data_IF_372331061941
#
_entry.id   IF_372331061941
#
_cell.length_a   1.000
_cell.length_b   1.000
_cell.length_c   1.000
_cell.angle_alpha   90.00
_cell.angle_beta   90.00
_cell.angle_gamma   90.00
#
_symmetry.space_group_name_H-M   'P 1'
#
loop_
_entity.id
_entity.type
_entity.pdbx_description
1 polymer ?
#
# COMPACT_ATOMS: atom_id res chain seq x y z
N UNK A 1 15.62 -32.33 19.74
CA UNK A 1 14.64 -32.83 19.06
C UNK A 1 15.09 -31.51 17.69
N UNK A 2 14.79 -31.95 16.65
CA UNK A 2 15.26 -31.27 15.25
C UNK A 2 13.71 -30.77 15.78
N UNK A 3 14.00 -28.90 15.90
CA UNK A 3 12.67 -27.91 15.73
C UNK A 3 12.03 -28.32 13.90
N UNK A 4 10.64 -28.93 14.11
CA UNK A 4 9.73 -28.84 12.71
C UNK A 4 9.85 -27.31 12.23
N UNK A 5 10.24 -26.33 12.50
CA UNK A 5 10.16 -24.60 12.26
C UNK A 5 11.31 -24.47 11.96
N UNK A 6 12.58 -25.08 11.51
CA UNK A 6 13.63 -23.73 11.72
C UNK A 6 13.81 -23.13 11.05
N UNK A 7 14.08 -21.69 11.50
CA UNK A 7 13.98 -20.58 10.79
C UNK A 7 15.11 -20.55 9.67
N UNK A 8 16.11 -21.17 9.66
CA UNK A 8 17.44 -21.66 8.51
C UNK A 8 17.00 -23.19 8.26
N UNK A 9 16.93 -23.21 6.58
CA UNK A 9 17.25 -24.58 6.00
C UNK A 9 18.28 -23.89 4.98
N UNK A 10 19.22 -25.96 4.66
CA UNK A 10 20.27 -25.10 4.03
C UNK A 10 19.92 -24.81 2.21
N UNK A 11 18.77 -24.68 1.94
CA UNK A 11 18.09 -24.10 1.04
C UNK A 11 17.99 -22.76 0.45
N UNK A 12 17.76 -22.20 2.06
CA UNK A 12 17.18 -20.43 2.53
C UNK A 12 18.53 -20.00 2.13
N UNK A 13 19.53 -20.73 3.31
CA UNK A 13 21.09 -20.49 3.13
C UNK A 13 21.35 -20.28 1.37
N UNK A 14 21.03 -20.98 0.70
CA UNK A 14 21.63 -20.94 -0.40
C UNK A 14 20.42 -20.04 -1.13
N UNK A 15 20.03 -19.95 -1.15
CA UNK A 15 18.96 -19.08 -1.77
C UNK A 15 19.43 -17.56 -1.96
N UNK A 16 19.30 -17.25 -0.46
CA UNK A 16 19.94 -15.74 -0.31
C UNK A 16 21.40 -15.60 -1.13
N UNK A 17 22.45 -16.86 -0.96
CA UNK A 17 23.81 -16.17 -1.26
C UNK A 17 23.62 -15.58 -2.97
N UNK A 18 22.38 -16.02 -3.30
CA UNK A 18 22.33 -15.71 -5.04
C UNK A 18 21.61 -14.34 -5.44
N UNK A 19 20.85 -14.01 -4.11
CA UNK A 19 20.34 -12.96 -4.02
C UNK A 19 21.22 -11.56 -3.31
N UNK A 20 22.60 -11.89 -2.34
CA UNK A 20 23.14 -11.38 -2.20
C UNK A 20 24.57 -10.94 -3.39
N UNK A 21 24.49 -12.36 -4.61
CA UNK A 21 25.32 -12.04 -5.35
C UNK A 21 24.71 -11.18 -6.58
N UNK A 22 23.31 -10.89 -6.80
CA UNK A 22 22.39 -9.94 -7.47
C UNK A 22 22.72 -8.60 -6.93
N UNK A 23 22.99 -8.42 -5.61
CA UNK A 23 23.25 -7.29 -4.92
C UNK A 23 24.53 -6.52 -5.27
N UNK A 24 26.03 -7.75 -5.04
CA UNK A 24 26.53 -7.43 -5.34
C UNK A 24 27.29 -7.19 -7.21
N UNK A 25 26.44 -7.56 -7.86
CA UNK A 25 26.89 -7.15 -9.23
C UNK A 25 25.88 -5.89 -9.69
N UNK A 26 24.67 -5.14 -8.89
CA UNK A 26 24.19 -4.26 -8.72
C UNK A 26 25.19 -3.10 -8.24
N UNK A 27 25.60 -3.01 -7.20
CA UNK A 27 26.45 -2.65 -6.58
C UNK A 27 27.74 -2.09 -7.61
N UNK A 28 28.50 -3.26 -7.87
CA UNK A 28 29.73 -3.11 -8.70
C UNK A 28 29.23 -2.13 -9.83
N UNK A 29 28.10 -2.43 -10.53
CA UNK A 29 28.27 -1.39 -11.65
C UNK A 29 27.72 -0.13 -10.61
N UNK A 30 27.27 0.52 -9.62
CA UNK A 30 26.69 1.34 -9.05
C UNK A 30 28.19 2.36 -8.47
N UNK A 31 29.34 1.21 -8.38
CA UNK A 31 30.48 1.52 -7.85
C UNK A 31 31.42 2.37 -8.66
N UNK A 32 31.14 1.80 -10.01
CA UNK A 32 31.48 2.80 -11.35
C UNK A 32 30.80 3.87 -12.18
N UNK A 33 29.52 4.12 -11.85
CA UNK A 33 28.86 5.15 -11.40
C UNK A 33 29.16 5.90 -10.95
N UNK A 34 29.48 5.74 -9.58
CA UNK A 34 30.15 6.51 -8.73
C UNK A 34 31.42 7.02 -8.66
N UNK A 35 32.59 6.40 -9.40
CA UNK A 35 33.68 6.58 -9.97
C UNK A 35 33.45 7.87 -10.97
N UNK A 36 32.32 7.65 -11.73
CA UNK A 36 32.92 8.36 -13.11
C UNK A 36 32.20 10.08 -12.53
N UNK A 37 31.08 9.54 -11.34
CA UNK A 37 29.96 10.93 -11.50
C UNK A 37 30.16 11.46 -9.96
N UNK A 38 30.90 10.81 -8.92
CA UNK A 38 30.61 10.95 -7.81
C UNK A 38 31.93 11.81 -7.42
N UNK A 39 32.10 12.38 -6.27
CA UNK A 39 33.18 12.95 -6.15
C UNK A 39 33.91 12.51 -5.10
N UNK A 40 34.71 13.34 -3.87
CA UNK A 40 35.22 12.79 -2.47
C UNK A 40 34.11 13.04 -1.81
N UNK A 41 34.67 11.89 -0.45
CA UNK A 41 33.88 12.06 0.88
C UNK A 41 34.51 12.88 1.56
N UNK A 42 34.66 13.46 2.77
CA UNK A 42 35.29 14.10 3.86
C UNK A 42 34.84 13.32 4.90
N UNK A 43 35.67 12.74 5.43
CA UNK A 43 35.42 12.02 6.57
C UNK A 43 35.67 13.48 7.73
N UNK A 44 34.32 13.07 9.14
CA UNK A 44 34.19 14.23 10.40
C UNK A 44 35.83 14.02 10.83
N UNK A 45 36.37 15.16 10.95
CA UNK A 45 37.78 15.52 11.93
C UNK A 45 38.26 14.62 13.20
N UNK A 46 37.12 13.68 13.88
CA UNK A 46 36.98 12.78 14.82
C UNK A 46 37.80 11.51 14.45
N UNK A 47 37.51 11.20 12.95
CA UNK A 47 37.88 10.46 12.63
C UNK A 47 39.45 10.53 11.48
N UNK A 48 40.46 11.84 11.76
CA UNK A 48 41.51 11.53 10.70
C UNK A 48 41.47 13.01 9.61
N UNK A 49 40.35 13.60 9.32
CA UNK A 49 40.05 14.31 8.28
C UNK A 49 40.14 13.91 7.23
N UNK A 50 40.41 13.00 6.19
CA UNK A 50 40.76 12.73 5.29
C UNK A 50 39.45 12.45 4.18
N UNK A 51 39.99 13.16 3.02
CA UNK A 51 39.15 12.71 1.63
C UNK A 51 39.53 11.52 0.85
N UNK A 52 38.67 10.99 0.56
CA UNK A 52 38.34 9.56 0.11
C UNK A 52 37.69 9.69 -1.36
N UNK A 53 37.63 8.87 -2.29
CA UNK A 53 36.59 8.69 -3.16
C UNK A 53 35.03 7.97 -2.88
N UNK A 54 33.93 8.48 -3.37
CA UNK A 54 32.93 7.96 -2.28
C UNK A 54 32.83 7.22 -3.19
N UNK A 55 33.29 5.93 -4.07
CA UNK A 55 33.69 4.93 -4.95
C UNK A 55 33.90 3.85 -4.12
N UNK A 56 34.83 4.71 -3.35
CA UNK A 56 35.61 3.81 -2.24
C UNK A 56 34.12 3.08 -1.13
N UNK A 57 33.22 3.67 -0.53
CA UNK A 57 32.37 3.09 0.16
C UNK A 57 31.61 2.26 -0.32
N UNK A 58 31.32 2.37 -1.91
CA UNK A 58 30.38 1.32 -2.55
C UNK A 58 31.25 0.22 -3.01
N UNK A 59 32.72 0.07 -3.12
CA UNK A 59 33.35 -0.81 -3.38
C UNK A 59 33.57 -2.12 -2.39
N UNK A 60 33.56 -1.14 -1.00
CA UNK A 60 34.24 -1.82 0.17
C UNK A 60 32.57 -2.51 0.29
N UNK A 61 31.42 -2.06 0.58
CA UNK A 61 30.15 -2.79 0.90
C UNK A 61 29.76 -3.77 -0.54
N UNK A 62 30.37 -3.22 -1.88
CA UNK A 62 30.52 -4.48 -2.83
C UNK A 62 31.04 -5.89 -2.16
N UNK A 63 32.22 -5.54 -2.14
CA UNK A 63 33.05 -6.68 -1.59
C UNK A 63 32.62 -7.56 0.14
N UNK A 64 32.03 -6.68 0.74
CA UNK A 64 31.02 -7.43 1.81
C UNK A 64 30.35 -8.48 0.91
N UNK A 65 29.24 -7.66 0.65
CA UNK A 65 28.11 -8.44 -0.02
C UNK A 65 28.61 -9.57 -1.29
N UNK A 66 29.89 -9.49 -1.90
CA UNK A 66 30.39 -10.77 -2.89
C UNK A 66 31.04 -11.66 -1.12
N UNK A 67 31.64 -11.18 -0.34
CA UNK A 67 31.88 -12.11 0.73
C UNK A 67 30.57 -12.88 1.36
N UNK A 68 29.67 -12.05 1.79
CA UNK A 68 28.54 -12.93 2.02
C UNK A 68 27.85 -13.42 1.15
N UNK A 69 27.55 -13.24 -0.24
CA UNK A 69 27.14 -14.07 -1.16
C UNK A 69 28.00 -15.34 -1.52
N UNK A 70 29.38 -15.14 -1.31
CA UNK A 70 30.36 -16.73 -0.82
C UNK A 70 30.09 -17.95 0.27
N UNK A 71 29.80 -16.92 1.23
CA UNK A 71 29.60 -17.73 2.80
C UNK A 71 28.51 -18.53 2.36
N UNK A 72 27.50 -17.86 1.95
CA UNK A 72 26.02 -18.63 1.84
C UNK A 72 26.22 -19.52 0.85
N UNK A 73 26.86 -19.16 -0.67
CA UNK A 73 26.79 -20.86 -1.85
C UNK A 73 27.81 -21.62 -1.51
N UNK A 74 29.00 -21.49 -0.43
CA UNK A 74 30.09 -22.40 -0.10
C UNK A 74 29.87 -22.69 1.45
N UNK A 75 28.96 -22.19 2.57
CA UNK A 75 29.18 -22.70 3.80
C UNK A 75 27.68 -23.56 4.09
N UNK A 76 28.16 -24.81 3.18
CA UNK A 76 26.83 -25.85 3.75
C UNK A 76 26.69 -26.37 4.99
N UNK A 77 27.98 -26.12 6.11
CA UNK A 77 28.07 -26.52 7.62
C UNK A 77 26.71 -26.07 8.51
N UNK A 78 25.95 -26.51 8.65
CA UNK A 78 25.09 -26.27 9.23
C UNK A 78 23.91 -25.52 10.15
N UNK A 79 22.90 -25.10 9.66
CA UNK A 79 22.19 -24.01 9.36
C UNK A 79 22.27 -23.22 10.38
N UNK A 80 21.89 -24.38 11.89
CA UNK A 80 22.25 -24.24 13.06
C UNK A 80 23.23 -23.30 13.77
N UNK A 81 24.49 -22.70 12.95
CA UNK A 81 26.06 -22.11 13.36
C UNK A 81 25.71 -21.10 12.43
N UNK A 82 24.94 -20.55 11.46
CA UNK A 82 24.65 -19.40 10.61
C UNK A 82 24.39 -18.36 11.46
N UNK A 83 25.29 -17.72 10.97
CA UNK A 83 25.11 -16.05 12.31
C UNK A 83 24.49 -15.20 11.77
N UNK A 84 24.12 -14.61 10.49
CA UNK A 84 23.85 -13.75 9.82
C UNK A 84 22.10 -14.07 9.98
N UNK A 85 21.58 -13.62 11.03
CA UNK A 85 19.91 -13.50 11.26
C UNK A 85 19.51 -12.41 11.21
N UNK A 86 17.86 -12.03 10.69
CA UNK A 86 17.48 -11.12 11.61
C UNK A 86 17.48 -10.85 12.89
N UNK A 87 17.88 -10.01 13.78
CA UNK A 87 18.20 -9.88 15.14
C UNK A 87 16.86 -9.98 16.10
N UNK A 88 16.97 -10.44 17.18
CA UNK A 88 15.21 -10.99 17.71
C UNK A 88 14.94 -9.07 17.73
N UNK A 89 15.66 -8.14 18.56
CA UNK A 89 15.13 -7.31 19.00
C UNK A 89 14.38 -6.28 17.90
N UNK A 90 15.09 -6.77 16.85
CA UNK A 90 14.45 -5.76 15.63
C UNK A 90 13.00 -6.33 14.74
N UNK A 91 13.18 -7.90 15.03
CA UNK A 91 11.38 -8.51 15.09
C UNK A 91 10.82 -8.16 16.00
N UNK A 92 11.02 -8.12 17.36
CA UNK A 92 9.97 -7.05 18.24
C UNK A 92 9.73 -6.27 18.32
N UNK A 93 10.99 -5.35 17.75
CA UNK A 93 10.54 -3.66 17.68
C UNK A 93 9.53 -3.64 16.34
N UNK A 94 9.48 -4.21 15.44
CA UNK A 94 9.30 -4.36 13.83
C UNK A 94 7.43 -4.75 14.32
N UNK A 95 7.21 -5.81 15.10
CA UNK A 95 6.06 -6.47 15.20
C UNK A 95 5.24 -5.61 16.64
N UNK A 96 6.01 -4.64 17.07
CA UNK A 96 5.11 -4.32 18.08
C UNK A 96 4.60 -2.84 17.50
N UNK A 97 5.15 -2.29 16.42
CA UNK A 97 4.95 -0.81 15.57
C UNK A 97 3.51 -1.89 14.66
N UNK A 98 3.93 -2.78 13.62
CA UNK A 98 3.10 -3.04 12.44
C UNK A 98 1.85 -4.32 13.11
N UNK A 99 2.22 -4.50 13.90
CA UNK A 99 0.98 -5.95 14.43
C UNK A 99 -0.42 -4.98 15.53
N UNK A 100 -0.42 -3.54 14.97
CA UNK A 100 -1.82 -3.03 15.47
C UNK A 100 -2.15 -1.94 14.04
N UNK A 101 -3.34 -2.07 13.89
CA UNK A 101 -3.61 -1.43 12.25
C UNK A 101 -3.88 0.10 12.18
N UNK A 102 -3.99 0.45 13.53
CA UNK A 102 -3.83 2.48 13.92
C UNK A 102 -2.24 2.58 13.46
N UNK A 103 -1.58 2.15 13.81
CA UNK A 103 -0.15 2.36 14.17
C UNK A 103 0.35 2.49 12.62
N UNK A 104 0.08 0.73 11.68
CA UNK A 104 0.24 0.67 10.45
C UNK A 104 -0.43 1.95 9.66
N UNK A 105 -1.91 2.29 9.72
CA UNK A 105 -2.40 3.36 9.06
C UNK A 105 -2.00 4.79 9.22
N UNK A 106 -1.24 4.77 10.47
CA UNK A 106 -0.78 6.23 10.90
C UNK A 106 0.53 6.24 10.10
N UNK A 107 1.49 5.22 10.21
CA UNK A 107 2.75 5.02 9.59
C UNK A 107 2.30 5.29 7.87
N UNK A 108 1.57 4.63 7.44
CA UNK A 108 1.48 4.65 6.03
C UNK A 108 0.83 6.58 5.28
N UNK A 109 0.47 7.05 6.30
CA UNK A 109 -0.30 8.39 6.35
C UNK A 109 1.19 9.06 6.48
N UNK A 110 1.70 8.87 7.63
CA UNK A 110 3.15 9.99 7.46
C UNK A 110 4.24 9.69 6.87
N UNK A 111 4.58 8.03 6.51
CA UNK A 111 5.51 7.75 5.20
C UNK A 111 5.27 8.88 3.96
N UNK A 112 3.67 8.55 3.19
CA UNK A 112 3.04 9.37 2.37
C UNK A 112 3.20 11.11 2.35
N UNK A 113 2.90 11.44 3.68
CA UNK A 113 3.34 13.08 3.87
C UNK A 113 4.73 13.36 4.03
N UNK A 114 6.06 12.71 4.59
CA UNK A 114 7.11 12.82 4.49
C UNK A 114 7.82 12.79 3.12
N UNK A 115 7.41 11.45 2.41
CA UNK A 115 7.95 11.45 0.85
C UNK A 115 7.32 12.75 -0.08
N UNK A 116 6.21 12.97 0.04
CA UNK A 116 5.69 14.38 -0.65
C UNK A 116 6.58 15.69 -0.08
N UNK A 117 6.83 15.55 1.21
CA UNK A 117 7.88 17.00 1.78
C UNK A 117 9.69 16.81 1.15
N UNK A 118 9.81 15.29 1.65
CA UNK A 118 11.34 15.01 1.07
C UNK A 118 11.55 14.81 -0.07
N UNK A 119 10.35 14.90 -0.76
CA UNK A 119 10.81 14.23 -2.53
C UNK A 119 12.14 14.57 -3.35
N UNK A 120 12.23 15.59 -3.11
CA UNK A 120 13.92 16.30 -3.66
C UNK A 120 14.87 15.82 -3.15
N UNK A 121 14.92 15.49 -1.67
CA UNK A 121 16.09 14.81 -1.41
C UNK A 121 15.93 13.40 -1.67
N UNK A 122 14.84 12.61 -1.21
CA UNK A 122 14.77 11.09 -1.63
C UNK A 122 15.01 10.88 -3.28
N UNK A 123 14.79 11.67 -3.92
CA UNK A 123 14.95 11.32 -5.42
C UNK A 123 16.40 11.38 -5.85
N UNK A 124 17.54 12.41 -4.45
CA UNK A 124 18.87 12.00 -5.42
C UNK A 124 19.30 10.54 -5.20
N UNK A 125 20.29 10.45 -6.89
CA UNK A 125 20.09 9.21 -7.22
C UNK A 125 21.01 8.20 -5.60
N UNK A 126 21.98 8.41 -5.09
CA UNK A 126 22.71 7.92 -4.01
C UNK A 126 21.60 7.83 -2.70
N UNK A 127 20.76 8.09 -2.06
CA UNK A 127 19.69 8.26 -1.94
C UNK A 127 18.76 7.11 -2.13
N UNK A 128 18.14 7.10 -3.45
CA UNK A 128 17.10 6.19 -3.50
C UNK A 128 17.80 4.69 -3.59
N UNK A 129 19.28 4.56 -4.30
CA UNK A 129 19.81 3.37 -4.44
C UNK A 129 20.15 2.68 -3.09
N UNK A 130 20.81 3.82 -1.90
CA UNK A 130 21.11 3.10 -0.71
C UNK A 130 19.39 3.06 -0.48
N UNK A 131 18.42 3.48 -0.55
CA UNK A 131 17.03 2.89 0.02
C UNK A 131 16.40 1.63 -0.59
N UNK A 132 16.84 1.74 -2.06
CA UNK A 132 16.67 0.05 -2.41
C UNK A 132 17.87 -1.13 -2.16
N UNK A 133 18.92 -0.86 -1.58
CA UNK A 133 19.93 -1.52 -0.88
C UNK A 133 19.09 -2.02 0.13
N UNK A 134 18.82 -0.93 1.57
CA UNK A 134 18.29 -1.33 2.30
C UNK A 134 16.89 -1.99 2.38
N UNK A 135 16.13 -1.89 1.58
CA UNK A 135 14.56 -2.59 1.57
C UNK A 135 15.21 -3.97 0.70
N UNK A 136 16.11 -4.24 -0.04
CA UNK A 136 16.66 -5.61 -0.57
C UNK A 136 16.93 -6.16 0.86
N UNK A 137 18.02 -5.55 1.51
CA UNK A 137 18.49 -6.36 2.77
C UNK A 137 17.75 -6.34 3.27
N UNK A 138 16.78 -5.85 3.59
CA UNK A 138 15.97 -6.39 5.00
C UNK A 138 14.78 -7.10 4.39
N UNK A 139 14.51 -7.30 3.20
CA UNK A 139 13.59 -8.63 2.55
C UNK A 139 14.56 -9.69 2.96
N UNK A 140 16.05 -9.65 1.96
CA UNK A 140 16.77 -10.85 3.01
C UNK A 140 17.09 -11.21 4.61
N UNK A 141 17.30 -10.58 5.02
CA UNK A 141 17.28 -10.80 6.70
C UNK A 141 16.10 -11.11 6.94
N UNK A 142 15.06 -10.77 6.64
CA UNK A 142 13.69 -11.48 7.03
C UNK A 142 13.46 -12.40 6.26
N UNK A 143 13.74 -13.21 5.38
CA UNK A 143 13.84 -14.28 4.89
C UNK A 143 14.37 -15.27 5.83
N UNK A 144 15.29 -15.00 6.67
CA UNK A 144 15.65 -16.11 7.73
C UNK A 144 14.76 -16.46 8.77
N UNK A 145 13.52 -15.17 8.31
CA UNK A 145 13.00 -15.92 9.88
C UNK A 145 11.68 -16.88 9.21
N UNK A 146 11.35 -18.17 9.68
CA UNK A 146 10.79 -18.97 9.44
C UNK A 146 8.92 -18.60 9.03
N UNK A 147 7.97 -18.05 10.11
CA UNK A 147 7.64 -17.02 10.05
C UNK A 147 6.84 -16.52 8.92
N UNK A 148 7.92 -15.26 8.80
CA UNK A 148 7.41 -14.52 7.75
C UNK A 148 7.39 -14.76 5.84
N UNK A 149 8.92 -15.79 5.94
CA UNK A 149 9.31 -16.89 5.10
C UNK A 149 8.28 -17.42 4.55
N UNK A 150 6.97 -18.01 5.42
CA UNK A 150 6.20 -18.89 4.84
C UNK A 150 4.77 -17.84 4.45
N UNK A 151 4.84 -16.58 4.94
CA UNK A 151 3.92 -15.32 4.42
C UNK A 151 4.48 -15.40 2.66
N UNK A 152 5.59 -14.75 2.76
CA UNK A 152 5.98 -13.91 1.25
C UNK A 152 6.22 -15.03 0.46
N UNK A 153 6.37 -16.22 0.95
CA UNK A 153 6.86 -17.57 -0.27
C UNK A 153 5.87 -18.31 -0.93
N UNK A 154 4.75 -17.68 -0.20
CA UNK A 154 3.35 -18.07 -0.70
C UNK A 154 3.13 -17.77 -2.21
N UNK A 155 2.81 -18.47 -3.36
CA UNK A 155 2.84 -18.06 -4.33
C UNK A 155 2.33 -17.07 -5.24
N UNK A 156 0.99 -16.77 -4.22
CA UNK A 156 -0.11 -15.44 -4.57
C UNK A 156 0.67 -14.51 -3.56
N UNK A 157 1.63 -14.49 -2.57
CA UNK A 157 2.11 -13.47 -2.06
C UNK A 157 3.07 -12.64 -3.31
N UNK A 158 4.05 -13.43 -3.73
CA UNK A 158 5.17 -13.32 -4.19
C UNK A 158 4.93 -12.08 -5.45
N UNK A 159 3.83 -12.09 -6.50
CA UNK A 159 3.38 -11.37 -7.29
C UNK A 159 3.42 -9.76 -6.42
N UNK A 160 2.79 -10.03 -5.21
CA UNK A 160 2.67 -8.53 -4.19
C UNK A 160 3.85 -8.54 -3.81
N UNK A 161 5.12 -8.70 -2.84
CA UNK A 161 6.25 -8.88 -3.28
C UNK A 161 6.89 -7.91 -4.51
N UNK A 162 7.09 -8.55 -5.38
CA UNK A 162 7.35 -7.90 -6.46
C UNK A 162 6.62 -6.21 -7.17
N UNK A 163 5.34 -6.51 -6.65
CA UNK A 163 4.40 -5.22 -7.08
C UNK A 163 5.07 -4.01 -6.01
N UNK A 164 5.63 -4.36 -5.21
CA UNK A 164 5.78 -2.97 -3.97
C UNK A 164 7.47 -2.52 -4.58
N UNK A 165 8.48 -3.44 -5.24
CA UNK A 165 9.58 -2.67 -5.80
C UNK A 165 8.99 -2.26 -6.82
N UNK A 166 8.06 -2.23 -7.66
CA UNK A 166 7.53 -1.98 -8.86
C UNK A 166 6.84 -0.62 -8.93
N UNK A 167 6.04 -0.65 -7.79
CA UNK A 167 5.11 0.46 -7.20
C UNK A 167 6.21 1.68 -6.42
N UNK A 168 7.44 1.20 -5.75
CA UNK A 168 7.99 1.86 -5.35
C UNK A 168 9.39 2.53 -6.79
N UNK A 169 9.89 1.59 -7.24
CA UNK A 169 10.25 2.55 -8.83
C UNK A 169 9.59 3.40 -9.46
N UNK A 170 8.17 2.95 -10.42
CA UNK A 170 7.49 3.68 -10.56
C UNK A 170 7.31 5.11 -9.87
N UNK A 171 6.75 5.43 -8.82
CA UNK A 171 6.68 6.55 -7.58
C UNK A 171 8.00 7.37 -7.85
N UNK A 172 8.97 6.54 -7.60
CA UNK A 172 10.14 7.55 -7.43
C UNK A 172 10.59 7.65 -9.16
N UNK A 173 10.48 7.16 -10.19
CA UNK A 173 10.62 7.68 -11.75
C UNK A 173 9.78 8.94 -11.94
N UNK A 174 8.33 8.56 -11.59
CA UNK A 174 7.14 9.60 -11.35
C UNK A 174 7.95 11.05 -11.18
N UNK A 175 8.27 11.20 -9.48
CA UNK A 175 8.81 12.11 -9.01
C UNK A 175 9.72 12.55 -9.37
N UNK A 176 10.80 11.72 -10.41
CA UNK A 176 12.19 12.28 -10.78
C UNK A 176 12.03 13.31 -11.85
N UNK A 177 11.25 12.53 -12.50
CA UNK A 177 10.98 13.55 -14.14
C UNK A 177 10.06 14.62 -13.19
N UNK A 178 9.40 14.48 -12.70
CA UNK A 178 8.62 16.09 -12.52
C UNK A 178 9.50 16.74 -11.53
N UNK A 179 10.12 16.85 -10.70
CA UNK A 179 11.25 17.88 -10.70
C UNK A 179 11.95 18.15 -11.56
N UNK A 180 12.83 17.18 -12.36
CA UNK A 180 13.64 17.63 -13.28
C UNK A 180 12.63 18.40 -14.26
N UNK A 181 11.61 18.13 -14.41
CA UNK A 181 10.79 18.95 -15.17
C UNK A 181 10.38 20.79 -14.59
N UNK A 182 9.84 20.29 -12.93
CA UNK A 182 9.32 21.65 -12.74
C UNK A 182 10.62 22.25 -12.79
N UNK A 183 12.15 21.82 -12.36
CA UNK A 183 12.95 23.11 -12.27
C UNK A 183 13.67 23.61 -13.38
N UNK A 184 12.94 22.69 -15.04
CA UNK A 184 13.60 23.26 -15.82
C UNK A 184 12.69 24.09 -16.65
N UNK A 185 11.10 24.35 -16.11
CA UNK A 185 9.77 25.09 -16.07
C UNK A 185 10.66 26.58 -15.28
N UNK A 186 10.99 26.21 -14.10
CA UNK A 186 11.01 27.42 -13.17
C UNK A 186 12.01 28.03 -14.08
N UNK A 187 13.17 27.28 -14.50
CA UNK A 187 14.45 28.07 -15.49
C UNK A 187 14.21 28.65 -16.79
N UNK A 188 12.78 28.60 -17.64
CA UNK A 188 12.37 28.49 -18.63
C UNK A 188 12.81 27.89 -19.53
N UNK A 189 13.57 26.87 -19.29
CA UNK A 189 14.17 25.99 -19.71
C UNK A 189 12.87 24.89 -20.86
N UNK A 190 13.15 24.32 -21.99
CA UNK A 190 12.23 23.28 -22.17
C UNK A 190 12.26 22.31 -21.18
N UNK A 191 10.87 21.26 -21.87
CA UNK A 191 10.72 19.99 -20.80
C UNK A 191 11.43 18.78 -21.54
N UNK A 192 11.86 17.92 -20.60
CA UNK A 192 12.65 16.69 -21.37
C UNK A 192 12.13 16.15 -21.99
N UNK A 193 10.57 16.35 -22.28
CA UNK A 193 9.96 15.60 -23.18
C UNK A 193 9.77 16.20 -24.60
N UNK A 194 10.16 17.35 -24.72
CA UNK A 194 10.56 18.06 -26.09
C UNK A 194 11.60 18.49 -26.04
N UNK A 195 12.85 18.08 -25.19
CA UNK A 195 13.99 17.64 -26.50
C UNK A 195 14.43 16.24 -26.95
N UNK A 196 13.53 15.53 -26.65
CA UNK A 196 13.60 14.18 -27.42
C UNK A 196 12.31 13.94 -28.02
N UNK A 197 11.87 14.85 -28.67
CA UNK A 197 10.34 14.66 -29.52
C UNK A 197 11.00 14.27 -31.33
N UNK A 198 11.49 13.31 -31.28
CA UNK A 198 12.01 12.95 -32.31
C UNK A 198 10.95 11.62 -32.52
N UNK A 199 9.99 11.93 -33.84
CA UNK A 199 9.24 10.78 -34.57
C UNK A 199 9.50 9.14 -35.36
N UNK A 200 9.45 8.33 -34.66
CA UNK A 200 9.76 7.39 -35.33
C UNK A 200 8.58 6.72 -36.26
N UNK A 201 9.13 5.85 -37.40
CA UNK A 201 7.55 5.17 -37.92
C UNK A 201 7.10 4.09 -37.16
N UNK A 202 5.41 3.97 -37.15
CA UNK A 202 5.05 3.04 -36.24
C UNK A 202 5.41 1.63 -36.90
N UNK A 203 5.21 1.16 -38.26
CA UNK A 203 6.62 0.06 -38.56
C UNK A 203 7.39 0.99 -39.64
N UNK A 204 8.70 0.45 -39.39
CA UNK A 204 9.03 -1.21 -38.72
C UNK A 204 9.03 -0.67 -37.34
N UNK A 205 9.51 0.57 -36.30
CA UNK A 205 9.91 1.01 -35.51
C UNK A 205 9.53 0.35 -33.99
N UNK A 206 8.00 0.89 -34.14
CA UNK A 206 7.02 0.23 -32.90
C UNK A 206 7.04 -1.34 -33.06
N UNK A 207 6.29 -1.65 -34.10
CA UNK A 207 5.89 -2.99 -34.18
C UNK A 207 6.91 -3.79 -33.63
N UNK A 208 8.00 -3.17 -34.56
CA UNK A 208 8.83 -4.54 -34.11
C UNK A 208 9.37 -4.64 -32.58
N UNK A 209 9.61 -3.22 -32.08
CA UNK A 209 9.77 -3.47 -30.46
C UNK A 209 8.99 -3.84 -29.42
N UNK A 210 7.41 -3.92 -29.88
CA UNK A 210 6.37 -4.29 -29.30
C UNK A 210 6.18 -5.61 -28.96
N UNK A 211 6.77 -6.39 -30.65
CA UNK A 211 6.85 -7.90 -30.76
C UNK A 211 8.09 -8.22 -29.63
N UNK A 212 8.96 -7.70 -29.46
CA UNK A 212 9.66 -8.19 -29.08
C UNK A 212 9.44 -8.22 -27.64
N UNK A 213 9.33 -7.14 -26.98
CA UNK A 213 8.55 -7.34 -25.57
C UNK A 213 7.46 -8.29 -25.71
N UNK A 214 6.48 -8.28 -26.69
CA UNK A 214 5.57 -9.72 -26.20
C UNK A 214 6.13 -10.84 -25.95
N UNK A 215 7.19 -11.14 -27.14
CA UNK A 215 7.90 -12.55 -27.04
C UNK A 215 8.23 -12.49 -25.53
N UNK A 216 9.17 -11.56 -25.13
CA UNK A 216 10.21 -11.54 -23.77
C UNK A 216 9.03 -12.03 -22.44
N UNK A 217 7.99 -11.43 -22.69
CA UNK A 217 6.61 -10.98 -21.68
C UNK A 217 6.25 -12.93 -21.62
N UNK A 218 5.80 -13.11 -22.66
CA UNK A 218 5.45 -14.65 -22.73
C UNK A 218 6.07 -15.56 -22.44
N UNK A 219 8.18 -15.37 -22.53
CA UNK A 219 8.88 -16.60 -22.03
C UNK A 219 8.38 -16.49 -20.93
N UNK A 220 8.77 -15.15 -19.97
CA UNK A 220 8.88 -14.94 -18.53
C UNK A 220 7.28 -15.44 -17.98
N UNK A 221 6.32 -15.41 -18.38
CA UNK A 221 5.25 -15.24 -17.75
C UNK A 221 5.21 -17.31 -17.65
N UNK A 222 5.52 -17.72 -18.85
CA UNK A 222 5.66 -19.32 -18.80
C UNK A 222 6.46 -19.94 -18.06
N UNK A 223 8.09 -19.37 -18.01
CA UNK A 223 8.87 -19.55 -16.97
C UNK A 223 8.42 -19.49 -15.52
N UNK A 224 7.62 -18.26 -15.42
CA UNK A 224 6.60 -18.36 -13.87
C UNK A 224 5.83 -19.17 -13.57
N UNK A 225 4.67 -19.64 -14.82
CA UNK A 225 3.63 -20.64 -14.31
C UNK A 225 4.71 -21.78 -14.13
N UNK A 226 5.58 -22.03 -14.83
CA UNK A 226 6.34 -23.72 -14.03
C UNK A 226 6.80 -23.13 -12.77
N UNK A 227 8.00 -22.35 -12.41
CA UNK A 227 8.05 -22.09 -11.51
C UNK A 227 7.52 -22.09 -10.26
N UNK A 228 6.13 -21.03 -10.46
CA UNK A 228 4.99 -21.14 -8.57
C UNK A 228 4.26 -21.50 -9.34
N UNK A 229 3.52 -22.59 -8.90
CA UNK A 229 2.34 -23.25 -9.14
C UNK A 229 1.12 -22.57 -8.33
N UNK A 230 -0.11 -22.66 -8.75
CA UNK A 230 -0.48 -22.01 -8.45
C UNK A 230 -1.22 -22.74 -7.06
N UNK A 231 -1.68 -21.99 -6.13
CA UNK A 231 -1.73 -22.62 -4.70
C UNK A 231 -3.51 -23.10 -4.64
N UNK A 232 -3.66 -23.94 -5.65
CA UNK A 232 -4.80 -24.94 -5.58
C UNK A 232 -5.61 -25.20 -4.17
N UNK A 233 -6.83 -25.15 -3.84
CA UNK A 233 -7.26 -25.87 -2.60
C UNK A 233 -7.69 -26.98 -2.70
N UNK A 234 -8.64 -27.61 -1.72
CA UNK A 234 -8.68 -28.81 -1.92
C UNK A 234 -10.21 -29.03 -2.51
N UNK A 235 -11.21 -29.48 -3.43
CA UNK A 235 -12.08 -29.27 -3.94
C UNK A 235 -13.08 -28.53 -2.69
N UNK A 236 -14.20 -27.78 -2.93
CA UNK A 236 -15.19 -27.15 -2.16
C UNK A 236 -15.96 -27.96 -1.48
N UNK A 237 -16.55 -27.33 -0.39
CA UNK A 237 -16.62 -27.47 0.47
C UNK A 237 -17.85 -26.55 1.05
N UNK A 238 -19.00 -27.48 1.86
CA UNK A 238 -20.01 -26.62 2.12
C UNK A 238 -20.22 -26.43 3.80
N UNK A 239 -19.14 -27.26 4.16
CA UNK A 239 -18.77 -27.94 5.70
C UNK A 239 -18.03 -27.26 6.42
N UNK A 240 -16.60 -26.85 5.29
CA UNK A 240 -15.19 -26.21 5.68
C UNK A 240 -15.57 -24.86 4.83
N UNK A 241 -15.34 -23.92 5.67
CA UNK A 241 -14.68 -22.58 4.99
C UNK A 241 -13.17 -22.46 5.86
N UNK A 242 -12.36 -22.15 4.96
CA UNK A 242 -10.77 -22.25 5.05
C UNK A 242 -10.72 -20.41 5.79
N UNK A 243 -9.82 -20.80 7.01
CA UNK A 243 -9.18 -19.75 7.74
C UNK A 243 -7.93 -19.41 7.78
N UNK A 244 -7.30 -18.26 7.42
CA UNK A 244 -8.06 -16.90 6.85
C UNK A 244 -8.43 -17.54 5.53
N UNK A 245 -9.64 -16.65 5.16
CA UNK A 245 -10.13 -16.76 3.56
C UNK A 245 -9.98 -15.47 3.07
N UNK A 246 -8.74 -15.69 2.24
CA UNK A 246 -8.44 -14.63 1.18
C UNK A 246 -8.77 -14.47 -0.13
N UNK A 247 -8.87 -13.56 -0.73
CA UNK A 247 -9.23 -13.24 -2.31
C UNK A 247 -8.08 -13.19 -2.84
N UNK A 248 -7.90 -13.71 -4.12
CA UNK A 248 -6.75 -13.01 -5.05
C UNK A 248 -6.12 -11.70 -5.03
N UNK A 249 -4.89 -11.41 -4.68
CA UNK A 249 -4.51 -10.85 -4.60
C UNK A 249 -4.41 -8.90 -5.54
N UNK A 250 -4.84 -9.26 -6.32
CA UNK A 250 -5.43 -7.72 -6.80
C UNK A 250 -7.31 -7.16 -6.27
N UNK A 251 -8.04 -8.35 -5.38
CA UNK A 251 -9.01 -7.90 -5.06
C UNK A 251 -8.40 -7.70 -3.57
N UNK A 252 -7.27 -7.65 -2.69
CA UNK A 252 -6.76 -8.30 -1.00
C UNK A 252 -7.17 -6.73 -1.08
N UNK A 253 -7.06 -5.62 -1.48
CA UNK A 253 -7.29 -4.05 -0.97
C UNK A 253 -8.65 -3.75 -0.90
N UNK A 254 -9.75 -4.08 -1.60
CA UNK A 254 -11.19 -4.36 -1.31
C UNK A 254 -11.62 -5.29 -0.34
N UNK A 255 -10.96 -6.30 -0.13
CA UNK A 255 -11.50 -7.39 0.90
C UNK A 255 -10.87 -6.87 2.28
N UNK A 256 -9.85 -5.98 2.56
CA UNK A 256 -9.92 -5.27 3.56
C UNK A 256 -10.58 -4.33 3.91
N UNK A 257 -10.93 -3.56 2.95
CA UNK A 257 -12.42 -2.38 3.42
C UNK A 257 -13.84 -3.65 3.75
N UNK A 258 -13.64 -4.29 4.01
CA UNK A 258 -15.07 -5.45 4.02
C UNK A 258 -15.25 -5.72 5.56
N UNK A 259 -13.98 -5.32 6.52
CA UNK A 259 -13.54 -5.08 7.86
C UNK A 259 -14.13 -4.37 7.98
N UNK A 260 -14.14 -2.95 7.44
CA UNK A 260 -15.14 -2.31 7.76
C UNK A 260 -16.41 -1.20 7.47
N UNK A 261 -16.72 -1.92 5.94
CA UNK A 261 -18.08 -1.68 5.82
C UNK A 261 -18.66 -3.15 5.56
N UNK A 262 -20.10 -2.71 5.32
CA UNK A 262 -20.84 -4.03 4.54
C UNK A 262 -20.37 -4.69 3.59
N UNK A 263 -20.85 -5.91 3.01
CA UNK A 263 -20.49 -6.28 1.90
C UNK A 263 -21.06 -5.49 0.58
N UNK A 264 -22.49 -5.46 0.77
CA UNK A 264 -22.81 -4.64 -0.42
C UNK A 264 -22.47 -2.98 -0.96
N UNK A 265 -21.96 -2.59 0.55
CA UNK A 265 -20.86 -0.90 0.29
C UNK A 265 -19.95 -1.65 -0.24
N UNK A 266 -18.68 -2.51 0.30
CA UNK A 266 -17.44 -2.16 0.27
C UNK A 266 -17.75 -3.10 -1.28
N UNK A 267 -18.06 -4.19 -1.17
CA UNK A 267 -18.06 -5.11 -2.79
C UNK A 267 -18.83 -4.51 -4.05
N UNK A 268 -19.96 -3.77 -4.17
CA UNK A 268 -20.31 -3.35 -5.49
C UNK A 268 -20.37 -1.67 -4.88
N UNK A 269 -20.97 -1.24 -3.97
CA UNK A 269 -21.20 0.44 -3.91
C UNK A 269 -19.44 0.98 -4.12
N UNK A 270 -18.72 1.19 -3.68
CA UNK A 270 -17.49 1.86 -3.94
C UNK A 270 -17.06 1.43 -4.83
N UNK A 271 -16.96 0.17 -5.47
CA UNK A 271 -15.73 0.29 -7.04
C UNK A 271 -16.78 0.56 -7.78
N UNK A 272 -18.27 0.62 -7.76
CA UNK A 272 -18.65 1.83 -8.75
C UNK A 272 -18.44 2.75 -8.81
N UNK A 273 -18.29 3.73 -7.68
CA UNK A 273 -18.35 4.75 -7.49
C UNK A 273 -16.64 5.05 -8.28
N UNK A 274 -15.83 3.88 -7.78
CA UNK A 274 -14.66 4.26 -8.38
C UNK A 274 -14.47 4.25 -10.01
N UNK A 275 -15.33 4.02 -10.82
CA UNK A 275 -15.94 3.60 -11.97
C UNK A 275 -15.91 4.87 -12.49
N UNK A 276 -16.74 4.69 -12.03
CA UNK A 276 -18.28 6.18 -12.52
C UNK A 276 -17.22 7.83 -11.90
N UNK A 277 -16.13 7.56 -10.78
CA UNK A 277 -15.38 8.45 -10.75
C UNK A 277 -14.14 8.87 -12.07
N UNK A 278 -13.82 7.76 -12.28
CA UNK A 278 -12.40 7.84 -13.47
C UNK A 278 -13.33 8.37 -14.54
N UNK A 279 -14.65 7.76 -14.75
CA UNK A 279 -15.23 8.50 -16.17
C UNK A 279 -15.54 9.68 -15.98
N UNK A 280 -15.83 10.44 -14.66
CA UNK A 280 -16.25 11.75 -14.76
C UNK A 280 -14.70 12.58 -14.77
N UNK A 281 -13.81 12.07 -14.68
CA UNK A 281 -12.37 12.74 -14.47
C UNK A 281 -12.05 14.34 -15.90
N UNK A 282 -12.41 13.24 -17.11
CA UNK A 282 -12.61 14.61 -17.98
C UNK A 282 -13.32 15.48 -17.93
N UNK A 283 -14.57 15.98 -17.21
CA UNK A 283 -15.74 16.72 -16.69
C UNK A 283 -15.61 17.21 -15.38
N UNK A 284 -14.31 16.90 -14.22
CA UNK A 284 -13.99 17.91 -13.10
C UNK A 284 -12.64 18.00 -12.88
N UNK A 285 -11.61 17.95 -14.29
CA UNK A 285 -10.77 18.26 -14.11
C UNK A 285 -10.27 18.97 -14.85
N UNK A 286 -10.20 20.71 -14.82
CA UNK A 286 -10.08 22.17 -15.46
C UNK A 286 -8.25 22.07 -15.79
N UNK A 287 -7.57 21.32 -15.29
CA UNK A 287 -6.41 21.75 -15.22
C UNK A 287 -5.96 21.15 -16.56
N UNK A 288 -5.52 22.17 -17.95
CA UNK A 288 -4.98 21.51 -19.05
C UNK A 288 -3.47 21.45 -19.05
N UNK A 289 -2.55 21.33 -18.09
CA UNK A 289 -1.29 21.74 -17.79
C UNK A 289 -0.64 20.00 -17.25
N UNK A 290 0.52 19.60 -17.36
CA UNK A 290 0.94 17.81 -17.10
C UNK A 290 0.19 17.26 -17.81
N UNK A 291 -0.02 17.47 -18.92
CA UNK A 291 -0.61 16.42 -20.48
C UNK A 291 0.66 16.17 -21.16
N UNK A 292 0.68 14.57 -21.28
CA UNK A 292 1.75 14.67 -21.66
C UNK A 292 3.49 14.53 -21.01
N UNK A 293 3.81 15.62 -19.71
CA UNK A 293 4.71 15.38 -19.72
C UNK A 293 4.40 15.11 -18.24
N UNK A 294 5.74 14.81 -16.92
CA UNK A 294 5.28 14.97 -15.82
C UNK A 294 6.05 16.52 -15.04
N UNK A 295 4.94 16.73 -14.64
CA UNK A 295 5.20 17.74 -13.38
C UNK A 295 4.42 17.20 -11.95
N UNK A 296 4.83 18.23 -10.74
CA UNK A 296 3.90 17.99 -9.65
C UNK A 296 3.79 19.64 -9.71
N UNK A 297 4.25 20.32 -9.64
CA UNK A 297 4.17 21.73 -9.06
C UNK A 297 2.51 22.43 -9.77
N UNK A 298 2.39 22.17 -10.67
CA UNK A 298 1.14 22.63 -11.95
C UNK A 298 -0.21 21.73 -11.47
N UNK A 299 -0.06 20.67 -10.55
CA UNK A 299 -1.06 19.68 -10.44
C UNK A 299 -0.66 19.48 -9.01
N UNK A 300 -0.38 19.47 -8.33
CA UNK A 300 -0.08 19.25 -6.71
C UNK A 300 -1.25 18.44 -6.00
N UNK A 301 -2.78 18.98 -6.41
CA UNK A 301 -3.88 18.85 -5.85
C UNK A 301 -4.22 17.05 -6.38
N UNK A 302 -4.38 17.31 -7.42
CA UNK A 302 -4.53 16.38 -8.26
C UNK A 302 -3.82 15.02 -7.98
N UNK A 303 -2.23 15.28 -7.86
CA UNK A 303 -1.37 14.00 -7.75
C UNK A 303 -1.01 13.90 -6.52
N UNK A 304 -1.18 14.48 -5.45
CA UNK A 304 -1.64 14.22 -4.01
C UNK A 304 -2.40 13.66 -3.31
N UNK A 305 -4.08 13.84 -4.10
CA UNK A 305 -5.07 13.08 -4.00
C UNK A 305 -5.01 11.56 -4.48
N UNK A 306 -4.43 11.47 -5.72
CA UNK A 306 -4.76 9.75 -6.40
C UNK A 306 -3.56 9.53 -5.74
N UNK A 307 -2.47 9.77 -5.52
CA UNK A 307 -1.62 9.25 -4.51
C UNK A 307 -1.43 8.81 -2.63
N UNK A 308 -2.34 9.75 -2.38
CA UNK A 308 -2.98 9.34 -1.72
C UNK A 308 -3.91 7.90 -1.07
N UNK A 309 -4.67 8.11 -2.31
CA UNK A 309 -5.78 6.78 -2.51
C UNK A 309 -5.02 5.78 -2.87
N UNK A 310 -3.67 6.04 -3.85
CA UNK A 310 -3.17 4.87 -4.22
C UNK A 310 -2.36 4.32 -3.32
N UNK A 311 -1.36 4.96 -2.52
CA UNK A 311 -0.42 4.78 -1.72
C UNK A 311 -1.14 3.86 -0.06
N UNK A 312 -1.15 4.97 0.37
CA UNK A 312 -2.13 4.65 2.08
C UNK A 312 -3.17 3.80 1.77
N UNK A 313 -4.29 4.36 1.22
CA UNK A 313 -5.69 3.31 1.30
C UNK A 313 -5.55 2.24 0.15
N UNK A 314 -5.01 2.25 -0.93
CA UNK A 314 -4.44 0.66 -1.63
C UNK A 314 -3.73 0.00 -1.69
N UNK A 315 -2.67 0.37 -1.51
CA UNK A 315 -1.17 -0.35 -1.68
C UNK A 315 -1.21 -0.92 0.03
N UNK A 316 -1.19 0.47 0.65
CA UNK A 316 -1.50 -0.51 2.12
C UNK A 316 -2.37 -0.73 2.87
N UNK A 317 -3.73 -1.21 2.25
CA UNK A 317 -4.33 -1.99 2.56
C UNK A 317 -4.45 -3.32 1.62
N UNK A 318 -3.57 -3.77 0.52
CA UNK A 318 -2.97 -4.95 0.12
C UNK A 318 -1.73 -5.09 1.41
N UNK A 319 -0.93 -4.29 1.59
CA UNK A 319 0.11 -5.05 2.79
C UNK A 319 -0.61 -5.07 4.11
N UNK A 320 -1.55 -4.50 4.31
CA UNK A 320 -2.39 -4.88 5.60
C UNK A 320 -2.94 -6.19 5.52
N UNK A 321 -3.73 -6.63 4.94
CA UNK A 321 -4.41 -7.81 4.25
C UNK A 321 -3.28 -9.10 4.12
N UNK A 322 -2.68 -8.69 3.48
CA UNK A 322 -1.35 -9.71 2.98
C UNK A 322 -0.65 -10.49 3.82
N UNK A 323 -0.22 -9.22 4.76
CA UNK A 323 1.07 -10.00 5.89
C UNK A 323 1.04 -9.80 7.21
N UNK A 324 -0.18 -8.49 7.31
CA UNK A 324 -0.90 -8.73 8.64
C UNK A 324 -2.20 -9.38 9.30
N UNK A 325 -2.98 -9.65 8.20
CA UNK A 325 -4.04 -10.33 8.64
C UNK A 325 -3.94 -11.39 8.59
N UNK A 326 -4.24 -12.49 9.43
CA UNK A 326 -3.82 -13.48 9.75
C UNK A 326 -5.44 -14.41 10.20
N UNK A 327 -5.56 -15.44 10.86
CA UNK A 327 -6.74 -16.27 11.08
C UNK A 327 -7.09 -15.59 12.06
N UNK A 328 -8.56 -15.76 12.31
CA UNK A 328 -10.11 -15.14 12.52
C UNK A 328 -10.04 -13.33 11.85
N UNK A 329 -9.32 -13.06 11.11
CA UNK A 329 -9.43 -11.59 10.61
C UNK A 329 -8.81 -11.20 11.86
N UNK A 330 -7.78 -11.58 12.96
CA UNK A 330 -6.62 -10.89 13.92
C UNK A 330 -5.71 -10.16 13.03
N UNK A 331 -5.25 -9.49 13.62
CA UNK A 331 -4.04 -8.57 13.51
C UNK A 331 -2.53 -9.44 13.77
N UNK A 332 -1.54 -10.17 13.25
CA UNK A 332 -0.16 -10.36 13.74
C UNK A 332 0.64 -9.48 13.13
N UNK A 333 1.97 -9.64 14.20
CA UNK A 333 3.10 -8.88 13.42
C UNK A 333 3.65 -9.68 12.56
N UNK A 334 4.77 -9.19 11.42
CA UNK A 334 4.83 -10.19 10.11
C UNK A 334 6.37 -11.19 10.83
N UNK A 335 6.52 -11.55 11.99
CA UNK A 335 7.65 -12.23 12.26
C UNK A 335 6.81 -13.30 13.92
N UNK A 336 5.41 -12.28 13.99
CA UNK A 336 4.86 -13.53 14.52
C UNK A 336 3.65 -14.58 13.98
N UNK A 337 3.81 -15.93 14.94
CA UNK A 337 3.55 -17.20 14.46
C UNK A 337 1.78 -16.68 14.80
N UNK A 338 1.18 -17.31 12.98
CA UNK A 338 -0.40 -16.82 13.09
C UNK A 338 -1.00 -18.17 14.12
N UNK A 339 -1.35 -17.83 15.82
CA UNK A 339 -2.15 -18.43 16.17
C UNK A 339 -3.67 -18.65 16.45
N UNK A 340 -4.53 -19.82 15.46
CA UNK A 340 -6.02 -19.90 15.32
C UNK A 340 -6.73 -19.46 16.76
N UNK A 341 -5.36 -19.79 17.70
CA UNK A 341 -6.79 -19.42 19.21
C UNK A 341 -6.70 -18.24 19.85
N UNK A 342 -5.99 -17.53 18.79
CA UNK A 342 -6.27 -15.87 19.35
C UNK A 342 -7.38 -15.17 19.25
N UNK A 343 -8.12 -14.79 20.42
CA UNK A 343 -9.50 -14.00 20.15
C UNK A 343 -9.45 -12.59 20.84
N UNK A 344 -9.41 -11.74 19.73
CA UNK A 344 -9.89 -10.09 19.92
C UNK A 344 -10.99 -9.96 20.34
N UNK A 345 -11.18 -9.51 21.67
CA UNK A 345 -12.63 -9.06 22.42
C UNK A 345 -13.09 -7.86 21.31
N UNK A 346 -13.95 -7.84 19.94
CA UNK A 346 -14.36 -6.66 20.08
C UNK A 346 -15.61 -6.32 20.08
N UNK A 347 -16.28 -5.56 21.38
CA UNK A 347 -16.97 -5.21 21.69
C UNK A 347 -17.72 -3.71 20.72
N UNK A 348 -18.18 -4.77 19.57
CA UNK A 348 -18.97 -3.87 18.74
C UNK A 348 -20.02 -2.99 19.00
N UNK A 349 -20.11 -1.73 18.74
CA UNK A 349 -21.04 -0.72 18.77
C UNK A 349 -21.89 -0.06 17.89
N UNK A 350 -23.15 0.09 18.09
CA UNK A 350 -24.01 0.77 16.30
C UNK A 350 -24.23 1.61 16.84
N UNK A 351 -24.30 3.02 16.09
CA UNK A 351 -23.73 4.46 16.35
C UNK A 351 -25.93 4.68 16.92
N UNK A 352 -26.72 4.05 16.48
CA UNK A 352 -27.71 3.74 17.29
C UNK A 352 -28.27 3.40 18.83
N UNK A 353 -27.38 2.77 19.31
CA UNK A 353 -27.16 2.30 20.19
C UNK A 353 -26.25 2.82 21.09
N UNK A 354 -25.08 3.65 20.65
CA UNK A 354 -24.78 4.70 21.39
C UNK A 354 -25.08 5.99 21.58
N UNK A 355 -25.64 6.45 20.93
CA UNK A 355 -26.68 7.76 21.18
C UNK A 355 -27.83 7.31 22.07
N UNK A 356 -28.82 6.16 21.89
CA UNK A 356 -29.77 5.98 22.20
C UNK A 356 -29.56 5.46 23.64
N UNK A 357 -28.80 4.70 23.97
CA UNK A 357 -28.46 3.97 25.53
C UNK A 357 -27.47 5.35 26.48
N UNK A 358 -26.61 5.24 25.68
CA UNK A 358 -25.25 6.25 26.31
C UNK A 358 -25.44 7.56 26.63
N UNK A 359 -25.77 7.77 25.67
CA UNK A 359 -26.22 9.98 25.14
C UNK A 359 -26.90 10.21 25.84
N UNK A 360 -28.28 9.98 25.23
CA UNK A 360 -29.65 10.23 26.11
C UNK A 360 -30.16 9.34 26.90
N UNK A 361 -29.38 7.76 27.20
CA UNK A 361 -29.68 6.97 28.40
C UNK A 361 -31.65 6.80 28.79
N UNK A 362 -31.83 6.34 27.54
CA UNK A 362 -33.40 6.13 26.88
C UNK A 362 -33.18 4.43 25.98
N UNK A 363 -34.77 4.14 26.32
CA UNK A 363 -34.29 2.87 25.58
C UNK A 363 -34.43 2.87 24.48
N UNK A 364 -34.41 1.91 23.51
CA UNK A 364 -33.67 2.19 21.40
C UNK A 364 -35.36 1.76 21.46
N UNK A 365 -35.82 2.55 20.36
CA UNK A 365 -36.92 2.58 19.57
C UNK A 365 -36.66 1.55 19.03
N UNK A 366 -38.01 -0.30 19.58
CA UNK A 366 -37.61 -1.23 18.97
C UNK A 366 -39.24 -1.79 18.57
N UNK A 367 -39.60 -2.10 17.50
CA UNK A 367 -41.00 -2.31 16.79
C UNK A 367 -41.07 -3.59 17.71
N UNK A 368 -42.54 -3.67 18.44
CA UNK A 368 -43.58 -4.56 18.55
C UNK A 368 -43.96 -5.82 18.00
N UNK A 369 -44.59 -6.96 18.17
CA UNK A 369 -44.98 -7.87 17.54
C UNK A 369 -46.35 -7.43 17.00
N UNK A 370 -46.80 -6.52 17.95
CA UNK A 370 -48.16 -6.37 17.57
C UNK A 370 -48.66 -5.19 16.61
N UNK A 371 -47.25 -3.94 16.54
CA UNK A 371 -47.70 -3.30 15.69
C UNK A 371 -47.65 -3.12 14.21
N UNK A 372 -48.63 -1.65 13.90
CA UNK A 372 -48.79 -2.25 12.39
C UNK A 372 -47.22 -2.04 11.82
N UNK A 373 -47.40 -2.13 10.22
CA UNK A 373 -46.45 -2.36 9.54
C UNK A 373 -45.92 -1.22 9.14
N UNK A 374 -46.81 0.26 9.20
CA UNK A 374 -46.18 1.35 9.25
C UNK A 374 -45.79 2.30 10.31
N UNK A 375 -46.31 1.44 11.71
CA UNK A 375 -45.62 2.15 13.05
C UNK A 375 -44.02 0.98 13.33
N UNK A 376 -43.76 -0.07 12.36
CA UNK A 376 -42.84 -0.96 12.71
C UNK A 376 -41.89 0.13 12.04
N UNK A 377 -42.15 0.14 10.55
CA UNK A 377 -41.37 1.32 10.46
C UNK A 377 -40.88 2.38 10.51
N UNK A 378 -41.95 3.46 10.93
CA UNK A 378 -41.33 4.54 11.74
C UNK A 378 -40.50 4.15 13.26
N UNK A 379 -40.15 3.66 13.57
CA UNK A 379 -39.64 3.04 15.12
C UNK A 379 -38.53 2.73 14.47
N UNK A 380 -38.11 1.94 13.36
CA UNK A 380 -36.90 1.88 12.89
C UNK A 380 -36.43 2.92 12.24
N UNK A 381 -36.86 3.30 11.38
CA UNK A 381 -36.81 4.79 11.06
C UNK A 381 -35.79 5.85 12.52
N UNK A 382 -37.18 5.34 13.40
CA UNK A 382 -36.97 6.49 14.63
C UNK A 382 -35.01 6.14 15.26
N UNK A 383 -35.14 4.98 15.71
CA UNK A 383 -34.22 4.07 15.71
C UNK A 383 -33.14 4.20 14.81
N UNK A 384 -32.47 4.53 13.89
CA UNK A 384 -31.65 4.45 13.44
C UNK A 384 -31.05 6.07 12.29
N UNK A 385 -32.25 7.10 13.10
CA UNK A 385 -32.31 8.30 12.28
C UNK A 385 -30.66 9.35 12.87
N UNK A 386 -30.06 8.92 13.79
CA UNK A 386 -28.91 9.28 14.15
C UNK A 386 -28.24 9.02 12.77
N UNK A 387 -28.29 7.98 12.75
CA UNK A 387 -26.84 7.67 11.34
C UNK A 387 -27.55 7.99 10.29
N UNK A 388 -28.81 7.80 10.16
CA UNK A 388 -29.22 8.51 8.61
C UNK A 388 -29.24 10.20 8.79
N UNK A 389 -29.51 10.73 9.53
CA UNK A 389 -29.08 12.42 9.92
C UNK A 389 -27.64 12.60 9.41
N UNK A 390 -26.90 11.45 9.71
CA UNK A 390 -25.14 11.93 9.65
C UNK A 390 -25.11 11.66 9.01
N UNK A 391 -25.37 10.65 7.88
CA UNK A 391 -25.15 10.23 6.67
C UNK A 391 -25.61 10.83 5.58
N UNK A 392 -27.09 11.48 5.39
CA UNK A 392 -27.49 12.78 5.09
C UNK A 392 -26.80 13.97 5.10
N UNK A 393 -26.16 14.55 6.01
CA UNK A 393 -25.47 15.64 6.71
C UNK A 393 -24.24 15.74 5.43
N UNK A 394 -23.83 14.37 5.28
CA UNK A 394 -22.27 14.11 4.73
C UNK A 394 -22.29 14.04 3.47
N UNK A 395 -23.32 13.29 2.92
CA UNK A 395 -23.37 13.19 1.47
C UNK A 395 -23.81 14.51 0.53
N UNK A 396 -25.20 15.75 1.30
CA UNK A 396 -26.04 16.53 0.72
C UNK A 396 -25.23 17.78 1.65
N UNK A 397 -25.29 18.16 3.16
CA UNK A 397 -24.73 19.23 3.59
C UNK A 397 -23.77 19.24 3.22
N UNK A 398 -22.28 18.63 3.68
CA UNK A 398 -21.26 18.83 3.94
C UNK A 398 -21.06 19.62 2.02
N UNK A 399 -21.04 19.02 1.16
CA UNK A 399 -20.52 19.40 -0.16
C UNK A 399 -20.70 20.93 -0.57
N UNK A 400 -21.76 21.26 -0.04
CA UNK A 400 -21.91 23.14 -0.39
C UNK A 400 -21.08 23.64 0.76
N UNK A 401 -20.99 23.26 2.05
CA UNK A 401 -20.36 24.15 3.13
C UNK A 401 -19.10 24.22 2.59
N UNK A 402 -18.30 22.83 2.36
CA UNK A 402 -17.12 22.81 1.81
C UNK A 402 -16.70 23.94 -0.09
N UNK A 403 -18.23 24.08 -0.63
CA UNK A 403 -17.76 25.20 -1.68
C UNK A 403 -17.97 26.68 -0.89
N UNK A 404 -18.27 26.49 0.33
CA UNK A 404 -18.72 28.01 1.20
C UNK A 404 -16.87 28.14 1.77
N UNK A 405 -16.30 27.19 2.17
CA UNK A 405 -14.84 27.08 3.49
C UNK A 405 -13.60 26.96 2.27
N UNK A 406 -13.01 25.51 1.67
CA UNK A 406 -11.69 24.97 1.45
C UNK A 406 -12.07 24.64 0.24
N UNK A 407 -12.96 24.40 -0.08
CA UNK A 407 -12.91 24.12 -2.13
C UNK A 407 -13.48 25.57 -2.93
N UNK A 408 -13.70 26.65 -2.53
CA UNK A 408 -14.31 27.88 -2.71
C UNK A 408 -13.96 28.03 -4.57
N UNK A 409 -12.75 27.97 -4.35
CA UNK A 409 -11.96 28.03 -5.66
C UNK A 409 -12.23 26.91 -7.20
N UNK A 410 -12.25 26.02 -6.37
CA UNK A 410 -12.83 24.37 -7.06
C UNK A 410 -14.23 24.75 -7.69
N UNK A 411 -14.90 25.04 -6.70
CA UNK A 411 -16.75 25.29 -7.23
C UNK A 411 -17.06 26.57 -8.07
N UNK A 412 -16.17 27.88 -7.85
CA UNK A 412 -16.10 28.73 -9.08
C UNK A 412 -16.14 28.18 -10.17
N UNK A 413 -15.03 27.62 -10.61
CA UNK A 413 -14.97 27.06 -11.74
C UNK A 413 -15.22 25.88 -12.47
N UNK A 414 -15.74 25.05 -11.51
CA UNK A 414 -16.77 23.85 -11.98
C UNK A 414 -18.65 23.71 -12.38
N UNK A 415 -18.68 24.68 -11.45
CA UNK A 415 -19.83 25.29 -11.06
C UNK A 415 -20.67 24.39 -10.40
N UNK A 416 -21.84 24.47 -9.94
CA UNK A 416 -22.47 23.44 -8.97
C UNK A 416 -22.43 21.97 -9.56
N UNK A 417 -22.99 21.48 -10.38
CA UNK A 417 -22.93 19.75 -10.98
C UNK A 417 -21.80 19.34 -10.81
N UNK A 418 -20.81 19.51 -11.51
CA UNK A 418 -19.31 19.00 -11.35
C UNK A 418 -18.72 19.33 -10.21
N UNK A 419 -18.99 20.26 -9.73
CA UNK A 419 -18.45 20.62 -8.25
C UNK A 419 -19.52 19.13 -6.67
N UNK A 420 -20.78 19.20 -7.31
CA UNK A 420 -21.19 18.36 -6.39
C UNK A 420 -20.79 16.78 -6.64
N UNK A 421 -20.20 16.45 -7.67
CA UNK A 421 -19.91 14.76 -8.33
C UNK A 421 -18.60 15.10 -7.46
N UNK A 422 -18.02 16.13 -7.86
CA UNK A 422 -16.00 16.16 -7.63
C UNK A 422 -16.14 15.71 -5.71
N UNK A 423 -16.94 16.76 -5.32
CA UNK A 423 -16.90 17.35 -3.68
C UNK A 423 -17.57 15.32 -3.70
N UNK A 424 -18.64 14.69 -3.80
CA UNK A 424 -19.20 13.20 -3.34
C UNK A 424 -17.78 12.47 -3.75
N UNK A 425 -17.16 12.39 -4.66
CA UNK A 425 -15.86 11.31 -4.97
C UNK A 425 -14.70 11.46 -3.87
N UNK A 426 -14.85 12.60 -3.12
CA UNK A 426 -13.55 13.08 -2.38
C UNK A 426 -13.87 12.65 -1.39
N UNK A 427 -15.61 12.78 -0.62
CA UNK A 427 -16.54 12.31 0.52
C UNK A 427 -16.21 11.00 0.92
N UNK A 428 -16.51 10.37 -0.59
CA UNK A 428 -16.59 8.98 -0.62
C UNK A 428 -15.23 8.14 -0.41
N UNK A 429 -14.19 8.49 -0.87
CA UNK A 429 -12.64 8.43 -0.74
C UNK A 429 -12.38 8.51 0.75
N UNK A 430 -12.71 9.54 1.80
CA UNK A 430 -12.31 9.79 2.89
C UNK A 430 -13.20 9.03 3.99
N UNK A 431 -14.49 8.61 3.39
CA UNK A 431 -15.54 8.02 3.79
C UNK A 431 -14.17 6.44 4.61
N UNK A 432 -13.65 6.13 3.74
CA UNK A 432 -13.07 5.12 4.42
C UNK A 432 -11.98 5.12 5.62
N UNK A 433 -10.69 6.27 5.45
CA UNK A 433 -10.06 6.55 6.62
C UNK A 433 -10.85 6.86 7.92
N UNK A 434 -11.83 7.49 7.69
CA UNK A 434 -12.94 7.98 8.64
C UNK A 434 -14.02 6.82 9.64
N UNK A 435 -13.88 5.89 8.91
CA UNK A 435 -14.18 4.74 9.19
C UNK A 435 -13.46 3.87 9.99
N UNK A 436 -12.42 3.83 9.55
CA UNK A 436 -11.31 3.13 10.32
C UNK A 436 -11.05 3.46 11.35
N UNK A 437 -10.67 5.01 11.66
CA UNK A 437 -10.46 5.83 12.95
C UNK A 437 -11.89 5.31 13.69
N UNK A 438 -12.99 5.51 13.30
CA UNK A 438 -13.92 5.56 14.05
C UNK A 438 -13.89 3.89 14.50
N UNK A 439 -13.76 3.09 13.57
CA UNK A 439 -13.54 1.80 14.10
C UNK A 439 -12.66 1.43 15.07
N UNK A 440 -11.55 2.16 15.50
CA UNK A 440 -10.73 1.66 15.83
C UNK A 440 -10.50 2.23 17.39
N UNK A 441 -10.90 3.75 17.21
CA UNK A 441 -11.68 4.43 18.45
C UNK A 441 -12.41 4.39 19.70
N UNK A 442 -13.69 3.97 19.03
CA UNK A 442 -15.08 3.52 19.25
C UNK A 442 -15.57 2.37 19.33
N UNK A 443 -14.95 1.50 18.49
CA UNK A 443 -15.40 -0.16 18.34
C UNK A 443 -16.67 0.39 17.54
N UNK A 444 -17.34 1.56 16.49
CA UNK A 444 -18.20 1.80 15.69
C UNK A 444 -18.21 0.49 14.69
N UNK A 445 -19.48 -0.26 14.26
CA UNK A 445 -19.46 -1.35 13.74
C UNK A 445 -20.13 -0.74 12.61
N UNK A 446 -21.48 -0.08 12.58
CA UNK A 446 -22.47 0.55 12.01
C UNK A 446 -22.70 1.53 11.93
N UNK A 447 -23.07 2.66 11.23
CA UNK A 447 -23.60 3.44 11.81
C UNK A 447 -25.29 4.01 10.86
N UNK A 448 -25.68 3.03 10.66
CA UNK A 448 -27.16 2.95 10.45
C UNK A 448 -27.20 0.97 10.12
N UNK A 449 -27.76 0.46 11.30
CA UNK A 449 -27.99 -0.96 11.36
C UNK A 449 -29.51 -0.96 10.94
N UNK A 450 -30.15 -1.61 9.82
CA UNK A 450 -31.29 -2.28 9.64
C UNK A 450 -31.51 -3.79 9.08
N UNK A 451 -31.18 -4.60 9.96
CA UNK A 451 -31.18 -6.08 9.83
C UNK A 451 -32.65 -6.41 9.42
N UNK A 452 -33.81 -5.43 9.90
CA UNK A 452 -35.12 -6.20 8.91
C UNK A 452 -34.86 -6.17 7.51
N UNK A 453 -34.10 -4.91 6.66
CA UNK A 453 -33.95 -4.92 5.70
C UNK A 453 -32.83 -5.13 4.77
N UNK A 454 -31.63 -6.02 6.07
CA UNK A 454 -30.04 -6.13 5.28
C UNK A 454 -29.84 -4.89 4.40
N UNK A 455 -29.85 -4.04 5.26
CA UNK A 455 -29.64 -2.62 4.89
C UNK A 455 -28.61 -1.72 6.34
N UNK A 456 -26.93 -1.95 5.65
CA UNK A 456 -25.97 -1.58 6.92
C UNK A 456 -25.30 -0.77 6.07
N UNK A 457 -24.51 0.53 6.84
CA UNK A 457 -23.50 1.38 6.27
C UNK A 457 -22.39 1.47 7.31
#
# INVERSE_FOLDING_TARGET
MLDPHPDLTSGVIYGLGWLYLLLFLLNVGWTRRSYRQDGHLHLPDLFGGTEFPAATLWATYSVVLLMLALAHLTGFSTPEGFLIRMPVFARQMIDSVLADARFFFLLSVVLFALMIIWRRWLLKPTVAWCLFNLAVLFMTLSLTDYDFRQIVGKPDNVPIVGMLYIVGFFTWLYFSRAVENDDRIAKGLPKVEEENNEKVLVWPDLVYTELICMVVLTVVLVGWGIALQAPLEEPASSVKTPNPSKAPWYFLGLQEMLVYFDPWLAGVVFPSVILVGLMAIPYIDFNPKGNGYYTFNERKFAIITFMFGFLPLWIGMIILGTFLRGPNWNIFGIYEYWDVHKLELLNNVNLSEWFWLSMLNTGMPMPGPEDSGLVQTGKILLRESPGLILVLVYLIALPPLMAVTIFRKFFFRLGFLRYMVFSNLVLMMAALPIKMVLRWTVNLKYLVAIPEWFFNI
#
